data_IF_812115353259
#
_entry.id   IF_812115353259
#
_cell.length_a   1.000
_cell.length_b   1.000
_cell.length_c   1.000
_cell.angle_alpha   90.00
_cell.angle_beta   90.00
_cell.angle_gamma   90.00
#
_symmetry.space_group_name_H-M   'P 1'
#
loop_
_entity.id
_entity.type
_entity.pdbx_description
1 polymer ?
#
# COMPACT_ATOMS: atom_id res chain seq x y z
N UNK A 1 5.22 23.38 21.24
CA UNK A 1 3.66 23.32 19.94
C UNK A 1 4.23 22.14 19.32
N UNK A 2 3.94 20.92 19.57
CA UNK A 2 4.05 19.80 18.71
C UNK A 2 3.00 19.70 17.56
N UNK A 3 3.11 20.01 16.54
CA UNK A 3 2.56 20.07 15.27
C UNK A 3 2.70 18.21 14.88
N UNK A 4 2.08 17.36 15.20
CA UNK A 4 1.78 16.28 14.73
C UNK A 4 1.30 15.74 13.74
N UNK A 5 1.57 15.83 12.22
CA UNK A 5 1.73 15.90 11.18
C UNK A 5 1.28 13.87 11.02
N UNK A 6 0.30 13.80 10.94
CA UNK A 6 -0.12 12.12 10.71
C UNK A 6 0.80 11.48 9.56
N UNK A 7 1.46 10.63 9.45
CA UNK A 7 2.29 10.23 8.23
C UNK A 7 1.65 10.02 6.92
N UNK A 8 2.06 10.06 5.87
CA UNK A 8 1.21 10.11 4.79
C UNK A 8 0.18 8.57 4.43
N UNK A 9 0.85 7.64 5.24
CA UNK A 9 0.53 6.50 4.93
C UNK A 9 -1.09 6.00 5.69
N UNK A 10 -1.40 7.15 6.40
CA UNK A 10 -2.94 7.29 7.29
C UNK A 10 -3.57 8.10 6.44
N UNK A 11 -3.08 9.18 5.55
CA UNK A 11 -4.29 10.01 5.05
C UNK A 11 -4.78 9.53 3.42
N UNK A 12 -4.21 8.30 3.32
CA UNK A 12 -4.91 7.50 1.90
C UNK A 12 -6.43 6.69 2.26
N UNK A 13 -6.21 6.49 3.96
CA UNK A 13 -7.12 5.67 4.47
C UNK A 13 -8.32 6.73 4.98
N UNK A 14 -7.74 7.90 5.20
CA UNK A 14 -8.66 9.37 5.73
C UNK A 14 -9.62 9.86 4.41
N UNK A 15 -8.97 10.06 3.23
CA UNK A 15 -9.25 10.43 2.27
C UNK A 15 -10.55 9.43 1.16
N UNK A 16 -10.46 8.42 1.07
CA UNK A 16 -11.08 7.53 0.66
C UNK A 16 -12.82 7.07 1.79
N UNK A 17 -12.77 7.48 3.01
CA UNK A 17 -13.82 7.65 4.00
C UNK A 17 -14.67 8.81 3.84
N UNK A 18 -13.44 10.25 3.37
CA UNK A 18 -14.43 11.97 3.24
C UNK A 18 -15.20 11.29 1.95
N UNK A 19 -15.06 10.63 0.88
CA UNK A 19 -15.18 10.71 -0.31
C UNK A 19 -16.89 10.31 -0.10
N UNK A 20 -17.43 9.16 0.91
CA UNK A 20 -18.31 9.06 1.11
C UNK A 20 -19.31 9.53 1.94
N UNK A 21 -19.06 10.82 2.51
CA UNK A 21 -20.01 11.41 3.13
C UNK A 21 -20.04 12.76 2.59
N UNK A 22 -20.05 13.30 1.49
CA UNK A 22 -21.05 14.30 0.92
C UNK A 22 -22.61 14.01 0.11
N UNK A 23 -23.70 14.24 1.10
CA UNK A 23 -25.22 13.91 0.56
C UNK A 23 -25.38 15.03 -0.50
N UNK A 24 -25.62 14.52 -1.78
CA UNK A 24 -25.75 15.14 -2.98
C UNK A 24 -27.27 15.34 -2.25
N UNK A 25 -27.78 17.00 -2.50
CA UNK A 25 -28.46 17.81 -1.85
C UNK A 25 -29.81 17.51 -3.06
N UNK A 26 -30.72 16.91 -2.78
CA UNK A 26 -31.93 16.47 -3.53
C UNK A 26 -33.48 17.54 -2.55
N UNK A 27 -33.90 18.38 -3.73
CA UNK A 27 -34.98 18.96 -3.39
C UNK A 27 -36.30 17.85 -2.98
N UNK A 28 -37.04 17.78 -2.06
CA UNK A 28 -38.05 17.18 -2.40
C UNK A 28 -39.26 17.41 -3.26
N UNK A 29 -39.56 16.49 -4.25
CA UNK A 29 -40.23 16.94 -5.11
C UNK A 29 -41.79 15.55 -4.96
N UNK A 30 -42.51 15.39 -4.44
CA UNK A 30 -43.35 14.41 -4.35
C UNK A 30 -43.02 13.23 -4.89
N UNK A 31 -43.69 12.21 -4.00
CA UNK A 31 -44.29 10.99 -3.92
C UNK A 31 -45.30 10.18 -4.40
N UNK A 32 -45.63 10.03 -5.57
CA UNK A 32 -46.49 9.12 -5.80
C UNK A 32 -46.25 7.31 -5.33
N UNK A 33 -46.68 7.02 -4.39
CA UNK A 33 -47.99 5.40 -4.39
C UNK A 33 -46.57 4.70 -4.60
N UNK A 34 -46.52 3.85 -3.99
CA UNK A 34 -45.87 2.41 -4.12
C UNK A 34 -46.91 1.53 -4.49
N UNK A 35 -46.93 1.42 -5.92
CA UNK A 35 -48.04 0.12 -6.36
C UNK A 35 -47.05 -0.49 -6.32
N UNK A 36 -47.28 -1.95 -6.18
CA UNK A 36 -46.96 -3.35 -6.32
C UNK A 36 -46.58 -4.12 -7.90
N UNK A 37 -45.31 -4.13 -7.96
CA UNK A 37 -45.13 -5.40 -9.01
C UNK A 37 -44.04 -5.72 -8.76
N UNK A 38 -43.67 -6.33 -7.51
CA UNK A 38 -43.09 -7.62 -7.23
C UNK A 38 -43.10 -9.01 -7.78
N UNK A 39 -42.15 -8.66 -9.01
CA UNK A 39 -41.43 -10.14 -9.58
C UNK A 39 -40.27 -9.60 -10.99
N UNK A 40 -39.14 -10.27 -10.80
CA UNK A 40 -37.65 -10.18 -11.42
C UNK A 40 -37.37 -9.06 -11.04
N UNK A 41 -35.35 -9.17 -10.80
CA UNK A 41 -35.00 -9.93 -10.82
C UNK A 41 -33.23 -9.47 -9.90
N UNK A 42 -33.27 -10.43 -8.79
CA UNK A 42 -32.05 -9.44 -8.34
C UNK A 42 -30.96 -10.08 -8.75
N UNK A 43 -30.48 -9.51 -10.08
CA UNK A 43 -29.09 -9.97 -10.26
C UNK A 43 -27.98 -9.06 -9.31
N UNK A 44 -27.61 -9.55 -8.03
CA UNK A 44 -26.87 -9.60 -7.60
C UNK A 44 -25.32 -9.36 -7.95
N UNK A 45 -25.11 -8.70 -9.22
CA UNK A 45 -23.14 -8.57 -8.94
C UNK A 45 -22.56 -8.49 -8.15
N UNK A 46 -21.98 -9.56 -8.02
CA UNK A 46 -21.14 -9.58 -7.00
C UNK A 46 -19.97 -8.74 -8.15
N UNK A 47 -19.76 -8.02 -7.59
CA UNK A 47 -18.60 -6.65 -8.13
C UNK A 47 -17.48 -7.27 -6.92
N UNK A 48 -16.76 -8.36 -8.01
CA UNK A 48 -15.57 -8.62 -7.50
C UNK A 48 -14.65 -7.57 -7.86
N UNK A 49 -13.70 -7.77 -6.65
CA UNK A 49 -12.83 -6.02 -6.74
C UNK A 49 -11.88 -7.41 -7.43
N UNK A 50 -11.86 -6.85 -8.58
CA UNK A 50 -10.43 -7.80 -9.73
C UNK A 50 -9.56 -6.81 -9.05
N UNK A 51 -8.61 -7.63 -8.20
CA UNK A 51 -7.20 -7.60 -7.21
C UNK A 51 -6.27 -7.33 -8.15
N UNK A 52 -5.87 -5.92 -8.79
CA UNK A 52 -4.79 -6.20 -9.85
C UNK A 52 -3.41 -6.34 -9.19
N UNK A 53 -3.23 -7.51 -9.15
CA UNK A 53 -2.02 -8.14 -8.58
C UNK A 53 -0.73 -7.73 -9.23
N UNK A 54 -0.64 -6.43 -9.22
CA UNK A 54 0.68 -6.20 -9.30
C UNK A 54 2.27 -6.57 -9.39
N UNK A 55 2.79 -6.86 -10.55
CA UNK A 55 4.50 -7.48 -10.10
C UNK A 55 5.12 -6.87 -8.66
N UNK A 56 5.34 -7.96 -7.40
CA UNK A 56 5.95 -7.51 -6.92
C UNK A 56 7.47 -7.80 -7.50
N UNK A 57 8.37 -6.39 -6.75
CA UNK A 57 9.68 -6.61 -6.47
C UNK A 57 10.16 -6.73 -5.26
N UNK A 58 11.49 -7.90 -5.55
CA UNK A 58 12.22 -8.26 -4.05
C UNK A 58 13.49 -6.99 -3.63
N UNK A 59 12.95 -6.24 -2.70
CA UNK A 59 14.44 -5.69 -2.00
C UNK A 59 14.38 -5.36 -0.98
N UNK A 60 15.65 -4.78 -1.02
CA UNK A 60 15.99 -4.46 0.39
C UNK A 60 16.04 -3.14 0.62
N UNK A 61 15.83 -2.29 1.51
CA UNK A 61 15.39 -1.07 2.17
C UNK A 61 16.27 -0.93 3.40
N UNK A 62 17.02 0.33 3.47
CA UNK A 62 17.93 0.19 4.87
C UNK A 62 18.00 1.92 4.77
N UNK A 63 17.84 1.96 6.17
CA UNK A 63 17.99 3.67 6.25
C UNK A 63 18.97 3.96 6.77
N UNK A 64 19.38 5.82 6.76
CA UNK A 64 20.82 6.07 7.53
C UNK A 64 20.97 5.92 9.09
N UNK A 65 21.89 5.65 9.29
CA UNK A 65 22.28 5.39 10.69
C UNK A 65 21.63 6.34 11.57
N UNK A 66 21.10 5.87 12.54
CA UNK A 66 20.43 6.84 13.63
C UNK A 66 18.56 6.98 13.43
N UNK A 67 18.49 6.64 12.24
CA UNK A 67 16.91 6.30 12.42
C UNK A 67 16.42 5.57 13.78
N UNK A 68 15.11 6.63 14.03
CA UNK A 68 14.50 6.09 15.38
C UNK A 68 13.82 4.32 14.45
N UNK A 69 13.57 3.69 15.41
CA UNK A 69 13.11 2.24 15.17
C UNK A 69 11.22 2.85 14.79
N UNK A 70 10.78 3.72 15.22
CA UNK A 70 9.15 4.24 14.51
C UNK A 70 9.27 4.42 13.41
N UNK A 71 10.69 5.34 13.00
CA UNK A 71 10.54 5.49 11.60
C UNK A 71 10.29 4.55 10.74
N UNK A 72 11.43 3.51 11.25
CA UNK A 72 11.39 2.25 10.19
C UNK A 72 9.77 0.89 10.10
N UNK A 73 9.91 0.81 11.52
CA UNK A 73 8.32 0.30 11.99
C UNK A 73 7.12 1.15 11.60
N UNK A 74 7.30 2.33 10.94
CA UNK A 74 6.17 2.73 10.52
C UNK A 74 6.43 2.61 8.80
N UNK A 75 7.35 2.37 8.51
CA UNK A 75 7.56 2.26 6.79
C UNK A 75 7.13 0.41 6.49
N UNK A 76 7.30 -0.15 7.63
CA UNK A 76 7.29 -1.69 7.31
C UNK A 76 5.55 -1.34 7.25
N UNK A 77 4.79 -1.20 8.46
CA UNK A 77 3.04 -0.98 8.48
C UNK A 77 2.88 0.03 6.79
N UNK A 78 3.40 0.86 6.36
CA UNK A 78 2.91 1.08 5.24
C UNK A 78 2.96 0.33 3.79
N UNK A 79 4.44 -0.12 3.93
CA UNK A 79 4.72 -1.17 2.82
C UNK A 79 3.37 -2.39 2.95
N UNK A 80 3.23 -3.07 4.15
CA UNK A 80 2.24 -4.02 3.88
C UNK A 80 0.84 -3.62 4.14
N UNK A 81 0.44 -2.09 4.40
CA UNK A 81 -1.18 -1.72 4.13
C UNK A 81 -0.91 -1.29 2.45
N UNK A 82 0.16 -2.01 1.91
CA UNK A 82 0.33 -0.82 0.34
C UNK A 82 0.50 -2.21 -0.40
N UNK A 83 0.12 -3.40 0.20
CA UNK A 83 0.02 -4.88 -0.43
C UNK A 83 1.35 -5.36 -0.74
N UNK A 84 2.36 -4.72 0.27
CA UNK A 84 4.10 -5.80 0.43
C UNK A 84 4.30 -6.63 1.73
N UNK A 85 5.13 -7.50 0.94
CA UNK A 85 5.39 -8.73 2.83
C UNK A 85 6.79 -8.50 2.79
N UNK A 86 6.89 -8.22 3.92
CA UNK A 86 8.20 -8.08 4.59
C UNK A 86 8.58 -9.88 4.83
N UNK A 87 9.98 -9.67 3.81
CA UNK A 87 10.95 -11.04 4.11
C UNK A 87 11.75 -11.49 4.95
N UNK A 88 12.20 -10.39 5.47
CA UNK A 88 13.23 -10.07 6.56
C UNK A 88 13.48 -9.35 7.19
N UNK A 89 14.20 -8.99 8.60
CA UNK A 89 14.39 -8.02 9.05
C UNK A 89 15.93 -8.05 9.68
N UNK A 90 16.67 -7.66 9.48
CA UNK A 90 18.09 -7.28 9.71
C UNK A 90 18.07 -6.75 11.03
N UNK A 91 19.45 -7.34 12.18
CA UNK A 91 19.29 -7.13 12.97
C UNK A 91 20.75 -6.23 13.53
N UNK A 92 21.67 -6.17 12.33
CA UNK A 92 23.16 -5.35 12.28
C UNK A 92 22.67 -4.24 11.38
N UNK A 93 21.93 -4.17 10.49
CA UNK A 93 21.74 -3.23 9.75
C UNK A 93 20.27 -2.20 10.00
N UNK A 94 19.90 -1.28 9.99
CA UNK A 94 18.92 -0.17 10.26
C UNK A 94 17.70 -0.57 9.04
N UNK A 95 17.25 -1.79 8.58
CA UNK A 95 16.83 -2.31 7.39
C UNK A 95 16.11 -3.14 7.76
N UNK A 96 14.88 -3.66 6.13
CA UNK A 96 14.68 -5.08 6.31
C UNK A 96 14.62 -5.73 4.92
N UNK A 97 14.19 -6.77 4.55
CA UNK A 97 14.40 -7.11 3.07
C UNK A 97 12.41 -7.19 2.65
N UNK A 98 12.00 -6.97 1.67
CA UNK A 98 10.56 -7.19 1.21
C UNK A 98 9.91 -7.25 -0.17
N UNK A 99 8.85 -7.64 -0.20
CA UNK A 99 8.04 -7.61 -1.56
C UNK A 99 7.51 -7.20 -1.67
N UNK A 100 7.53 -6.23 -2.86
CA UNK A 100 6.30 -4.49 -2.61
C UNK A 100 6.02 -4.45 -3.94
N UNK A 101 4.77 -3.97 -4.52
CA UNK A 101 4.10 -3.13 -5.83
C UNK A 101 5.30 -2.09 -5.68
N UNK A 102 5.91 -1.75 -7.43
CA UNK A 102 6.58 -0.39 -7.22
C UNK A 102 5.98 1.26 -6.71
N UNK A 103 4.68 1.04 -6.88
CA UNK A 103 3.90 2.05 -6.44
C UNK A 103 3.78 2.58 -4.93
N UNK A 104 4.09 1.43 -4.34
CA UNK A 104 4.78 1.44 -2.57
C UNK A 104 6.27 1.82 -2.11
N UNK A 105 7.03 1.08 -3.05
CA UNK A 105 8.00 2.05 -3.36
C UNK A 105 8.87 2.84 -3.28
N UNK A 106 7.93 3.80 -4.54
CA UNK A 106 7.93 4.89 -4.84
C UNK A 106 7.85 5.52 -3.95
N UNK A 107 6.14 5.36 -3.04
CA UNK A 107 5.50 6.18 -2.20
C UNK A 107 6.87 5.98 -1.00
N UNK A 108 7.11 5.11 -0.60
CA UNK A 108 8.05 4.64 0.32
C UNK A 108 9.53 5.84 0.20
N UNK A 109 9.76 5.82 -0.88
CA UNK A 109 11.26 6.51 -1.40
C UNK A 109 10.59 8.25 -1.44
N UNK A 110 9.98 8.59 -0.83
CA UNK A 110 9.93 10.12 -0.67
C UNK A 110 8.96 9.96 0.30
N UNK A 111 8.79 9.49 1.03
CA UNK A 111 7.77 9.90 2.19
C UNK A 111 8.38 10.52 3.62
N UNK A 112 9.79 10.32 3.45
CA UNK A 112 10.61 10.86 4.98
C UNK A 112 11.50 11.51 3.70
N UNK A 113 11.98 12.84 4.28
CA UNK A 113 13.28 14.12 3.82
C UNK A 113 14.14 13.92 4.53
N UNK A 114 13.89 13.35 6.02
CA UNK A 114 15.49 13.33 6.58
C UNK A 114 15.78 12.16 7.28
N UNK A 115 14.62 10.91 7.02
CA UNK A 115 15.40 9.45 6.92
C UNK A 115 14.82 8.45 5.61
N UNK A 116 15.62 9.28 5.18
CA UNK A 116 15.48 9.04 3.41
C UNK A 116 15.82 7.56 3.21
N UNK A 117 14.95 6.35 2.77
CA UNK A 117 15.56 4.99 2.55
C UNK A 117 16.65 4.82 1.13
N UNK A 118 17.48 3.99 1.25
CA UNK A 118 17.92 3.42 0.18
C UNK A 118 17.62 2.29 0.03
N UNK A 119 16.82 2.12 -1.70
CA UNK A 119 16.21 1.18 -1.74
C UNK A 119 16.14 0.37 -3.07
N UNK A 120 17.29 -0.97 -2.69
CA UNK A 120 17.93 -1.93 -3.61
C UNK A 120 17.04 -3.04 -4.60
N UNK A 121 17.27 -3.53 -5.23
CA UNK A 121 16.60 -4.94 -5.57
C UNK A 121 17.56 -5.87 -5.04
N UNK A 122 17.34 -6.79 -4.62
CA UNK A 122 16.99 -8.14 -3.98
C UNK A 122 17.48 -8.94 -5.13
N UNK A 123 18.78 -9.52 -5.54
CA UNK A 123 19.31 -10.05 -6.62
C UNK A 123 19.51 -11.76 -6.59
N UNK A 124 19.68 -12.48 -6.86
CA UNK A 124 19.71 -14.01 -6.74
C UNK A 124 21.71 -13.99 -7.15
N UNK A 125 22.22 -14.49 -6.27
CA UNK A 125 23.43 -14.85 -6.80
C UNK A 125 23.87 -16.40 -6.69
N UNK A 126 24.70 -16.88 -7.53
CA UNK A 126 25.11 -18.26 -7.71
C UNK A 126 26.00 -18.49 -7.32
N UNK A 127 26.50 -19.68 -7.06
CA UNK A 127 27.79 -20.17 -6.63
C UNK A 127 28.45 -20.09 -7.76
N UNK A 128 28.54 -20.12 -8.60
CA UNK A 128 29.45 -20.57 -10.22
C UNK A 128 29.22 -19.59 -11.17
N UNK A 129 29.00 -18.62 -11.05
CA UNK A 129 28.57 -17.51 -11.97
C UNK A 129 27.93 -18.08 -13.23
N UNK A 130 26.91 -17.31 -13.86
CA UNK A 130 26.11 -17.40 -15.11
C UNK A 130 26.62 -18.56 -16.28
N UNK A 131 26.55 -19.50 -15.69
CA UNK A 131 26.88 -20.55 -16.87
C UNK A 131 25.44 -20.91 -17.20
N UNK A 132 24.89 -20.06 -18.57
CA UNK A 132 24.13 -20.69 -19.37
C UNK A 132 24.45 -21.45 -20.14
N UNK A 133 24.11 -22.81 -19.08
CA UNK A 133 24.41 -24.40 -20.10
C UNK A 133 23.02 -24.21 -21.47
N UNK A 134 23.10 -23.75 -22.51
CA UNK A 134 22.26 -23.94 -23.38
C UNK A 134 21.90 -25.47 -23.46
N UNK A 135 21.09 -25.78 -23.30
CA UNK A 135 20.33 -27.05 -23.30
C UNK A 135 19.14 -27.03 -24.42
#
# INVERSE_FOLDING_TARGET
MTHSTAPPCLTLLYSTLLYSVHPQFIPEILLPFISFNMKLTFAALLVLPLALAGSLKSVIITFPKGTPDSVVNQAKVCLVASGGVITHEYHLINGFAAEAPVSALQTLSTQDTQYKPNIEEDKVVSAYGDYSGAV
#
